data_IF_967390106437
#
_entry.id   IF_967390106437
#
_cell.length_a   1.000
_cell.length_b   1.000
_cell.length_c   1.000
_cell.angle_alpha   90.00
_cell.angle_beta   90.00
_cell.angle_gamma   90.00
#
_symmetry.space_group_name_H-M   'P 1'
#
loop_
_entity.id
_entity.type
_entity.pdbx_description
1 polymer ?
#
# COMPACT_ATOMS: atom_id res chain seq x y z
N UNK A 1 20.88 -4.69 17.85
CA UNK A 1 20.04 -5.82 17.43
C UNK A 1 19.43 -5.74 16.03
N UNK A 2 19.35 -6.55 14.89
CA UNK A 2 19.66 -6.40 13.68
C UNK A 2 18.42 -6.00 13.51
N UNK A 3 17.85 -4.97 12.78
CA UNK A 3 16.74 -4.38 12.25
C UNK A 3 16.53 -5.07 11.49
N UNK A 4 14.81 -5.64 11.07
CA UNK A 4 14.07 -5.97 10.25
C UNK A 4 13.47 -5.12 9.39
N UNK A 5 14.00 -4.89 8.09
CA UNK A 5 13.48 -4.02 7.15
C UNK A 5 12.12 -4.80 6.37
N UNK A 6 11.24 -4.49 6.17
CA UNK A 6 10.09 -4.51 5.11
C UNK A 6 9.84 -3.83 4.22
N UNK A 7 9.36 -3.93 2.48
CA UNK A 7 8.80 -3.13 1.97
C UNK A 7 7.45 -3.72 1.84
N UNK A 8 6.49 -2.89 1.67
CA UNK A 8 5.15 -3.14 1.21
C UNK A 8 4.88 -2.37 0.02
N UNK A 9 4.61 -2.52 -1.09
CA UNK A 9 4.27 -2.19 -2.30
C UNK A 9 2.57 -1.73 -2.48
N UNK A 10 2.28 -0.46 -2.46
CA UNK A 10 1.06 -0.34 -2.40
C UNK A 10 0.58 0.30 -0.67
N UNK A 11 0.18 1.40 -0.69
CA UNK A 11 -0.19 2.07 0.50
C UNK A 11 -1.89 1.94 0.75
N UNK A 12 -2.86 1.35 0.06
CA UNK A 12 -4.14 1.22 0.50
C UNK A 12 -4.47 0.46 1.63
N UNK A 13 -5.62 0.36 2.16
CA UNK A 13 -5.95 -0.46 3.30
C UNK A 13 -5.11 -1.37 3.81
N UNK A 14 -5.15 -2.39 2.69
CA UNK A 14 -4.51 -3.53 3.22
C UNK A 14 -2.70 -3.74 3.44
N UNK A 15 -2.36 -2.76 2.70
CA UNK A 15 -0.61 -1.96 2.79
C UNK A 15 -0.67 -1.57 4.44
N UNK A 16 -1.44 -0.75 4.58
CA UNK A 16 -1.28 0.00 6.44
C UNK A 16 -1.42 -1.04 7.13
N UNK A 17 -3.13 -1.67 6.86
CA UNK A 17 -3.52 -2.75 7.78
C UNK A 17 -1.88 -3.88 8.49
N UNK A 18 -1.69 -4.29 7.02
CA UNK A 18 -0.01 -5.12 7.12
C UNK A 18 0.80 -4.96 8.13
N UNK A 19 1.19 -3.05 7.65
CA UNK A 19 2.06 -2.69 8.53
C UNK A 19 1.50 -2.26 10.30
N UNK A 20 0.58 -1.85 10.11
CA UNK A 20 -0.14 -2.28 11.88
C UNK A 20 0.18 -3.34 12.50
N UNK A 21 -0.21 -4.32 12.03
CA UNK A 21 -0.29 -5.88 12.74
C UNK A 21 0.91 -5.98 12.92
N UNK A 22 1.78 -5.81 11.39
CA UNK A 22 3.32 -5.90 11.90
C UNK A 22 4.16 -5.21 12.97
N UNK A 23 3.83 -3.99 13.44
CA UNK A 23 4.27 -3.34 14.07
C UNK A 23 3.69 -3.41 15.83
N UNK A 24 2.87 -4.03 15.57
CA UNK A 24 2.19 -3.93 16.81
C UNK A 24 2.43 -5.63 17.38
N UNK A 25 2.42 -6.42 16.49
CA UNK A 25 2.90 -8.08 17.18
C UNK A 25 4.31 -7.74 17.93
N UNK A 26 4.15 -8.78 18.71
CA UNK A 26 5.02 -9.04 20.05
C UNK A 26 5.79 -10.02 19.18
N UNK A 27 7.46 -9.48 19.41
CA UNK A 27 8.33 -9.76 18.64
C UNK A 27 10.28 -9.29 19.26
N UNK A 28 11.18 -10.08 19.89
CA UNK A 28 12.46 -9.75 19.93
C UNK A 28 12.94 -9.15 18.72
N UNK A 29 12.36 -8.39 17.90
CA UNK A 29 13.34 -8.40 16.87
C UNK A 29 12.22 -6.14 16.26
N UNK A 30 12.78 -5.53 16.58
CA UNK A 30 13.08 -4.43 15.37
C UNK A 30 12.76 -4.14 14.28
N UNK A 31 12.10 -3.72 13.94
CA UNK A 31 11.14 -3.64 12.43
C UNK A 31 10.84 -2.48 11.57
N UNK A 32 11.28 -2.03 10.77
CA UNK A 32 10.92 -0.76 9.85
C UNK A 32 10.42 -1.15 8.26
N UNK A 33 9.34 -0.32 8.13
CA UNK A 33 8.49 -0.34 7.25
C UNK A 33 8.79 0.38 5.86
N UNK A 34 8.93 0.28 4.94
CA UNK A 34 8.77 1.26 3.88
C UNK A 34 7.39 1.11 2.58
N UNK A 35 6.58 1.56 2.65
CA UNK A 35 5.50 1.91 2.03
C UNK A 35 5.61 2.79 0.62
N UNK A 36 5.78 2.06 -0.87
CA UNK A 36 5.99 2.44 -1.63
C UNK A 36 4.44 2.53 -2.92
N UNK A 37 4.03 3.97 -2.46
CA UNK A 37 2.78 3.96 -3.27
C UNK A 37 3.01 4.24 -4.78
N UNK A 38 2.55 3.86 -5.85
CA UNK A 38 2.36 4.58 -6.93
C UNK A 38 1.85 6.17 -7.43
N UNK A 39 0.72 6.22 -6.43
CA UNK A 39 0.22 7.87 -6.81
C UNK A 39 0.90 8.74 -5.59
N UNK A 40 0.62 10.19 -5.56
CA UNK A 40 0.97 10.94 -5.11
C UNK A 40 0.19 10.40 -3.47
N UNK A 41 -0.73 10.28 -3.09
CA UNK A 41 -1.61 10.43 -1.99
C UNK A 41 -1.69 8.59 -1.72
N UNK A 42 -1.92 8.26 -0.51
CA UNK A 42 -2.09 6.95 0.17
C UNK A 42 -3.24 6.85 0.35
N UNK A 43 -3.73 5.87 1.05
CA UNK A 43 -5.47 4.97 0.78
C UNK A 43 -5.85 4.21 -0.34
N UNK A 44 -5.00 4.43 -1.19
CA UNK A 44 -5.77 3.55 -2.32
C UNK A 44 -7.26 3.82 -2.48
N UNK A 45 -8.10 2.92 -2.85
CA UNK A 45 -9.93 2.69 -3.30
C UNK A 45 -10.69 3.33 -2.03
N UNK A 46 -10.21 4.05 -0.88
CA UNK A 46 -10.72 4.51 0.19
C UNK A 46 -10.84 5.83 0.10
N UNK A 47 -9.77 6.71 -1.17
CA UNK A 47 -9.38 7.59 -1.43
C UNK A 47 -10.16 7.46 -3.03
N UNK A 48 -9.51 6.54 -3.69
CA UNK A 48 -9.81 7.11 -4.77
C UNK A 48 -10.96 5.61 -5.89
N UNK A 49 -11.91 5.05 -4.95
CA UNK A 49 -12.50 4.10 -4.88
C UNK A 49 -14.07 4.19 -4.50
N UNK A 50 -13.86 4.75 -3.65
CA UNK A 50 -15.24 4.93 -2.68
C UNK A 50 -16.12 6.01 -3.18
N UNK A 51 -17.16 6.16 -3.24
CA UNK A 51 -18.13 7.23 -4.06
C UNK A 51 -18.41 8.26 -2.65
N UNK A 52 -18.34 9.40 -3.32
CA UNK A 52 -18.37 10.14 -2.52
C UNK A 52 -19.41 10.96 -1.70
N UNK A 53 -20.49 10.07 -2.31
CA UNK A 53 -21.58 10.26 -1.50
C UNK A 53 -21.19 9.08 -0.17
N UNK A 54 -20.20 8.61 -0.15
CA UNK A 54 -20.30 7.57 0.98
C UNK A 54 -18.86 8.05 2.22
N UNK A 55 -19.17 9.47 2.64
CA UNK A 55 -18.73 9.65 3.24
C UNK A 55 -18.55 9.34 4.84
N UNK A 56 -18.93 8.40 5.29
CA UNK A 56 -18.77 7.40 6.50
C UNK A 56 -17.95 6.43 5.99
N UNK A 57 -17.80 5.31 5.16
CA UNK A 57 -16.73 4.73 4.59
C UNK A 57 -15.48 5.42 4.49
N UNK A 58 -15.45 6.74 3.93
CA UNK A 58 -13.89 7.37 4.35
C UNK A 58 -13.82 8.15 5.48
N UNK A 59 -14.29 7.32 6.60
CA UNK A 59 -13.73 7.75 8.20
C UNK A 59 -12.77 7.15 8.44
N UNK A 60 -12.55 5.62 7.14
CA UNK A 60 -11.44 4.81 7.89
C UNK A 60 -10.24 5.41 7.73
N UNK A 61 -10.20 6.50 6.79
CA UNK A 61 -8.95 7.57 6.68
C UNK A 61 -8.05 7.96 7.80
N UNK A 62 -8.78 8.30 8.89
CA UNK A 62 -8.74 8.65 10.00
C UNK A 62 -7.38 7.60 10.78
N UNK A 63 -7.54 6.38 10.99
CA UNK A 63 -7.36 5.10 11.94
C UNK A 63 -5.92 5.12 11.10
N UNK A 64 -6.13 4.82 9.57
CA UNK A 64 -4.85 4.46 8.55
C UNK A 64 -4.37 5.28 8.14
N UNK A 65 -4.43 7.32 8.95
CA UNK A 65 -3.77 7.79 9.19
C UNK A 65 -2.64 7.61 10.89
N UNK A 66 -3.26 7.37 11.57
CA UNK A 66 -2.86 7.13 12.97
C UNK A 66 -1.68 5.97 12.81
N UNK A 67 -2.27 4.93 11.96
CA UNK A 67 -0.87 4.04 11.70
C UNK A 67 -0.19 5.02 10.98
N UNK A 68 0.17 5.53 9.92
CA UNK A 68 1.34 5.99 9.43
C UNK A 68 1.63 7.15 10.39
N UNK A 69 1.25 7.59 10.79
CA UNK A 69 1.92 8.64 12.01
C UNK A 69 2.88 8.11 13.25
N UNK A 70 2.29 6.59 13.12
CA UNK A 70 3.27 5.72 14.08
C UNK A 70 4.60 5.67 14.42
N UNK A 71 5.33 6.18 13.52
CA UNK A 71 6.72 6.51 13.50
C UNK A 71 7.63 4.91 13.47
N UNK A 72 7.19 3.91 12.42
CA UNK A 72 7.49 2.72 12.46
C UNK A 72 7.46 2.72 10.69
N UNK A 73 6.79 3.66 10.61
CA UNK A 73 6.37 3.52 8.96
C UNK A 73 6.98 4.63 8.03
N UNK A 74 7.39 4.52 6.61
CA UNK A 74 7.77 5.89 5.77
C UNK A 74 6.48 5.56 4.82
N UNK A 75 6.45 6.54 4.17
CA UNK A 75 5.37 6.49 3.10
C UNK A 75 6.19 7.20 1.92
N UNK A 76 6.65 6.15 0.69
CA UNK A 76 7.27 7.36 -0.29
C UNK A 76 5.94 6.89 -1.58
N UNK A 77 5.43 8.19 -2.04
CA UNK A 77 4.32 8.13 -2.88
C UNK A 77 5.18 8.55 -3.97
N UNK A 78 4.33 8.47 -5.24
CA UNK A 78 5.04 8.72 -6.89
C UNK A 78 6.36 7.86 -7.49
N UNK A 79 6.03 6.32 -6.37
CA UNK A 79 7.04 5.27 -7.04
C UNK A 79 6.33 4.11 -7.66
N UNK A 80 6.81 3.46 -8.84
CA UNK A 80 5.96 2.91 -9.35
C UNK A 80 7.25 1.46 -9.57
N UNK A 81 6.17 0.78 -8.84
CA UNK A 81 7.30 -0.89 -9.08
C UNK A 81 6.90 -1.15 -10.29
N UNK A 82 7.79 -2.09 -10.86
CA UNK A 82 8.33 -2.28 -12.31
C UNK A 82 8.82 -1.34 -12.56
N UNK A 83 8.79 0.00 -12.68
CA UNK A 83 9.78 1.23 -13.64
C UNK A 83 10.97 2.23 -12.43
N UNK A 84 10.51 2.37 -11.84
CA UNK A 84 11.29 3.11 -10.30
C UNK A 84 12.16 2.23 -9.67
N UNK A 85 11.35 0.98 -9.03
CA UNK A 85 11.94 -0.33 -8.38
C UNK A 85 11.40 -1.31 -8.75
N UNK A 86 12.55 -1.95 -8.67
CA UNK A 86 12.55 -3.75 -8.93
C UNK A 86 12.30 -4.41 -7.95
N UNK A 87 11.96 -5.79 -8.44
CA UNK A 87 11.86 -6.78 -6.94
C UNK A 87 13.43 -7.35 -6.74
N UNK A 88 14.50 -6.97 -7.60
CA UNK A 88 16.29 -7.41 -7.33
C UNK A 88 16.51 -6.23 -6.26
N UNK A 89 16.14 -5.08 -6.59
CA UNK A 89 15.88 -3.66 -5.95
C UNK A 89 15.92 -4.05 -4.22
N UNK A 90 14.34 -4.31 -4.26
CA UNK A 90 13.57 -4.72 -2.76
C UNK A 90 14.36 -5.85 -2.21
N UNK A 91 14.85 -6.99 -3.44
CA UNK A 91 15.41 -8.40 -2.37
C UNK A 91 16.40 -8.14 -1.74
N UNK A 92 17.59 -7.20 -2.31
CA UNK A 92 18.89 -6.22 -2.08
C UNK A 92 18.54 -5.55 -0.86
N UNK A 93 17.64 -4.76 -0.42
CA UNK A 93 17.36 -3.99 0.37
C UNK A 93 16.54 -3.87 1.44
N UNK A 94 15.72 -5.30 1.61
CA UNK A 94 14.54 -5.45 2.77
C UNK A 94 14.57 -7.27 2.98
N UNK A 95 14.85 -7.28 4.16
CA UNK A 95 14.42 -8.86 4.24
C UNK A 95 12.94 -9.41 3.94
N UNK A 96 12.22 -8.64 3.90
CA UNK A 96 10.83 -9.40 3.36
C UNK A 96 9.94 -8.21 2.03
N UNK A 97 9.32 -8.85 1.78
CA UNK A 97 8.81 -7.73 0.47
C UNK A 97 7.00 -8.35 0.47
N UNK A 98 6.13 -7.29 1.08
CA UNK A 98 4.68 -7.53 0.39
C UNK A 98 4.07 -7.20 -0.67
N UNK A 99 3.24 -7.49 -1.16
CA UNK A 99 2.55 -6.91 -2.50
C UNK A 99 1.34 -6.54 -2.26
N UNK A 100 0.51 -5.01 -2.09
CA UNK A 100 -0.78 -5.01 -1.88
C UNK A 100 -1.29 -3.98 -2.80
N UNK A 101 -0.97 -4.15 -3.53
CA UNK A 101 -1.14 -3.78 -4.97
C UNK A 101 -2.75 -2.92 -5.35
N UNK A 102 -3.63 -4.21 -4.99
CA UNK A 102 -5.19 -3.98 -5.36
C UNK A 102 -5.22 -4.58 -6.82
N UNK A 103 -6.19 -4.50 -7.42
CA UNK A 103 -6.48 -4.40 -8.81
C UNK A 103 -6.86 -3.29 -9.59
N UNK A 104 -5.98 -2.45 -10.56
CA UNK A 104 -5.98 -1.53 -11.18
C UNK A 104 -6.70 -1.83 -12.21
N UNK A 105 -7.28 -2.91 -12.95
CA UNK A 105 -7.19 -2.99 -14.21
C UNK A 105 -8.98 -3.76 -13.98
N UNK A 106 -10.21 -3.11 -15.12
CA UNK A 106 -11.33 -3.53 -14.70
C UNK A 106 -11.42 -5.01 -15.36
N UNK A 107 -12.43 -5.92 -15.58
CA UNK A 107 -13.02 -7.52 -16.36
C UNK A 107 -13.06 -6.82 -17.66
N UNK A 108 -12.30 -7.10 -18.34
CA UNK A 108 -12.95 -6.96 -20.05
C UNK A 108 -14.70 -7.72 -20.36
N UNK A 109 -15.35 -7.20 -21.40
CA UNK A 109 -16.03 -7.81 -21.72
C UNK A 109 -16.24 -8.17 -23.35
N UNK A 110 -16.26 -9.47 -23.33
CA UNK A 110 -16.13 -10.13 -24.96
C UNK A 110 -17.24 -9.98 -25.45
N UNK A 111 -17.51 -8.59 -25.96
CA UNK A 111 -19.01 -8.37 -26.81
C UNK A 111 -18.68 -7.36 -27.91
N UNK A 112 -19.31 -7.77 -29.29
CA UNK A 112 -19.03 -6.37 -30.01
C UNK A 112 -19.35 -5.00 -29.48
N UNK A 113 -18.98 -4.10 -29.93
CA UNK A 113 -19.00 -2.93 -29.93
C UNK A 113 -19.02 -2.40 -28.33
N UNK A 114 -17.51 -3.07 -28.06
CA UNK A 114 -17.47 -3.01 -25.77
C UNK A 114 -15.89 -1.60 -26.45
N UNK A 115 -15.73 -1.31 -27.55
CA UNK A 115 -14.89 -0.28 -27.59
C UNK A 115 -15.23 0.94 -28.21
N UNK A 116 -17.07 0.85 -28.41
CA UNK A 116 -17.43 2.50 -28.63
C UNK A 116 -17.26 3.01 -27.69
N UNK A 117 -17.66 4.52 -28.30
CA UNK A 117 -17.62 5.54 -27.07
C UNK A 117 -18.37 5.83 -26.16
#
# INVERSE_FOLDING_TARGET
MSKLRLAIVGAGPAGIYAADIILKAERNVDVSIDLFERLPAAYGLVRYGVAPDHPRIKGIITALREVLDSGGIRLFGNVNFGTDITLDDLKRHYNAVIFATGAIRDADLNIPGIDLP
#
